data_IF_186384342349
#
_entry.id   IF_186384342349
#
_cell.length_a   1.000
_cell.length_b   1.000
_cell.length_c   1.000
_cell.angle_alpha   90.00
_cell.angle_beta   90.00
_cell.angle_gamma   90.00
#
_symmetry.space_group_name_H-M   'P 1'
#
loop_
_entity.id
_entity.type
_entity.pdbx_description
1 polymer ?
#
# COMPACT_ATOMS: atom_id res chain seq x y z
N UNK A 1 -19.08 20.14 0.26
CA UNK A 1 -17.86 18.79 0.67
C UNK A 1 -18.56 18.12 1.48
N UNK A 2 -18.75 17.10 1.16
CA UNK A 2 -18.92 15.64 2.51
C UNK A 2 -17.50 15.27 3.17
N UNK A 3 -17.42 15.85 4.49
CA UNK A 3 -15.85 15.18 5.20
C UNK A 3 -16.57 14.47 6.43
N UNK A 4 -17.50 13.53 6.36
CA UNK A 4 -17.73 12.71 7.40
C UNK A 4 -17.19 11.44 7.12
N UNK A 5 -16.63 11.10 6.02
CA UNK A 5 -16.32 9.85 5.63
C UNK A 5 -14.65 9.48 6.17
N UNK A 6 -14.64 8.25 6.43
CA UNK A 6 -13.19 7.49 6.79
C UNK A 6 -12.68 6.93 5.55
N UNK A 7 -11.62 7.14 5.70
CA UNK A 7 -10.92 6.73 4.51
C UNK A 7 -9.73 5.31 5.41
N UNK A 8 -9.58 4.72 4.79
CA UNK A 8 -8.47 3.28 5.33
C UNK A 8 -7.62 3.43 4.01
N UNK A 9 -6.67 3.60 4.35
CA UNK A 9 -5.32 3.40 3.57
C UNK A 9 -4.44 2.04 3.89
N UNK A 10 -4.53 1.23 2.72
CA UNK A 10 -3.53 -0.09 2.96
C UNK A 10 -1.79 -0.16 2.56
N UNK A 11 -1.42 0.09 2.80
CA UNK A 11 0.01 0.11 2.42
C UNK A 11 1.20 -0.89 3.48
N UNK A 12 2.14 -1.34 2.68
CA UNK A 12 3.41 -1.65 3.42
C UNK A 12 3.87 -0.47 3.58
N UNK A 13 3.94 0.72 3.19
CA UNK A 13 4.61 2.42 3.20
C UNK A 13 6.35 1.47 2.78
N UNK A 14 6.61 -0.06 2.35
CA UNK A 14 8.12 -0.41 2.69
C UNK A 14 8.52 -0.48 1.53
N UNK A 15 7.45 -0.45 0.30
CA UNK A 15 7.43 -0.90 -1.27
C UNK A 15 7.15 -2.11 -1.39
N UNK A 16 7.97 -2.63 -2.71
CA UNK A 16 7.01 -3.64 -3.36
C UNK A 16 7.93 -4.94 -2.34
N UNK A 17 6.82 -6.20 -2.19
CA UNK A 17 7.65 -6.93 -1.36
C UNK A 17 8.18 -8.09 -2.20
N UNK A 18 8.86 -9.07 -1.87
CA UNK A 18 9.35 -9.87 -2.26
C UNK A 18 8.51 -10.69 -3.17
N UNK A 19 8.70 -11.00 -4.21
CA UNK A 19 7.87 -11.81 -5.88
C UNK A 19 7.84 -13.25 -5.14
N UNK A 20 6.57 -13.68 -4.91
CA UNK A 20 6.82 -15.50 -4.96
C UNK A 20 7.03 -16.20 -6.58
N UNK A 21 7.26 -17.44 -6.69
CA UNK A 21 7.13 -18.70 -8.13
C UNK A 21 5.46 -18.05 -8.45
N UNK A 22 4.16 -17.83 -7.60
CA UNK A 22 3.19 -17.74 -8.36
C UNK A 22 3.06 -16.28 -8.93
N UNK A 23 3.80 -15.06 -8.55
CA UNK A 23 3.79 -14.37 -9.43
C UNK A 23 4.51 -14.14 -11.06
N UNK A 24 3.48 -13.61 -11.91
CA UNK A 24 3.96 -13.53 -13.02
C UNK A 24 3.51 -12.14 -13.91
N UNK A 25 4.06 -11.50 -14.17
CA UNK A 25 4.08 -10.31 -15.75
C UNK A 25 3.73 -11.03 -16.90
N UNK A 26 2.44 -10.38 -17.17
CA UNK A 26 2.32 -10.72 -18.49
C UNK A 26 2.78 -10.68 -19.70
N UNK A 27 4.09 -9.52 -19.62
CA UNK A 27 5.06 -9.54 -20.67
C UNK A 27 6.09 -10.68 -19.95
N UNK A 28 6.67 -11.33 -19.78
CA UNK A 28 7.63 -12.56 -19.66
C UNK A 28 8.80 -12.04 -18.85
N UNK A 29 9.42 -10.43 -18.27
CA UNK A 29 10.20 -10.41 -17.77
C UNK A 29 10.41 -10.90 -16.42
N UNK A 30 11.52 -11.14 -15.57
CA UNK A 30 11.89 -11.98 -14.84
C UNK A 30 11.86 -10.57 -13.16
N UNK A 31 10.45 -10.71 -12.53
CA UNK A 31 9.65 -9.80 -11.82
C UNK A 31 11.19 -10.08 -10.44
N UNK A 32 11.44 -10.85 -10.42
CA UNK A 32 12.87 -11.04 -9.61
C UNK A 32 13.62 -10.14 -10.01
N UNK A 33 14.42 -10.37 -10.60
CA UNK A 33 15.19 -9.55 -11.48
C UNK A 33 14.83 -8.16 -11.10
N UNK A 34 13.75 -7.67 -11.56
CA UNK A 34 13.65 -6.38 -10.89
C UNK A 34 13.49 -5.52 -9.62
N UNK A 35 12.62 -6.96 -9.37
CA UNK A 35 12.82 -6.45 -7.51
C UNK A 35 14.74 -6.81 -6.99
N UNK A 36 15.23 -7.43 -7.40
CA UNK A 36 17.04 -7.89 -6.64
C UNK A 36 17.66 -6.71 -7.20
N UNK A 37 17.37 -5.52 -8.34
CA UNK A 37 17.66 -4.51 -8.71
C UNK A 37 17.73 -3.25 -7.83
N UNK A 38 16.21 -3.65 -6.92
CA UNK A 38 15.94 -2.85 -6.19
C UNK A 38 15.75 -2.77 -4.77
N UNK A 39 16.27 -3.78 -4.36
CA UNK A 39 16.17 -4.66 -3.53
C UNK A 39 16.54 -3.53 -2.13
N UNK A 40 15.56 -3.25 -1.23
CA UNK A 40 16.22 -3.03 0.16
C UNK A 40 16.01 -3.90 1.10
N UNK A 41 16.74 -4.08 2.30
CA UNK A 41 16.50 -4.66 3.27
C UNK A 41 16.36 -6.22 2.87
N UNK A 42 15.74 -7.68 3.22
CA UNK A 42 15.14 -8.74 2.84
C UNK A 42 14.50 -8.51 2.45
N UNK A 43 12.87 -8.22 2.45
CA UNK A 43 11.73 -8.61 1.92
C UNK A 43 11.21 -7.30 1.65
N UNK A 44 11.99 -6.23 1.10
CA UNK A 44 11.17 -5.28 0.56
C UNK A 44 12.33 -4.22 -1.06
N UNK A 45 11.51 -3.83 -1.62
CA UNK A 45 12.52 -2.94 -2.59
C UNK A 45 11.83 -1.50 -3.03
N UNK A 46 13.28 -0.51 -3.62
CA UNK A 46 12.60 0.58 -3.58
C UNK A 46 11.54 0.99 -4.63
N UNK A 47 11.00 -0.51 -5.59
CA UNK A 47 9.58 -0.40 -6.38
C UNK A 47 8.61 0.43 -5.64
N UNK A 48 8.26 1.26 -6.50
CA UNK A 48 6.75 1.97 -5.66
C UNK A 48 6.59 2.12 -4.35
N UNK A 49 7.81 2.75 -3.64
CA UNK A 49 8.30 2.90 -1.90
C UNK A 49 7.55 4.81 -1.90
N UNK A 50 6.50 4.20 -1.02
CA UNK A 50 6.06 5.61 -0.65
C UNK A 50 6.29 5.77 0.99
N UNK A 51 7.37 6.43 1.17
CA UNK A 51 7.71 6.26 2.99
C UNK A 51 6.35 6.95 3.65
N UNK A 52 6.26 6.10 4.76
CA UNK A 52 5.55 5.95 5.68
C UNK A 52 5.16 7.61 5.91
N UNK A 53 5.95 8.39 6.26
CA UNK A 53 5.87 9.67 6.75
C UNK A 53 5.86 10.39 5.90
N UNK A 54 6.41 10.65 4.64
CA UNK A 54 5.86 11.31 3.47
C UNK A 54 4.57 11.05 3.02
N UNK A 55 3.81 9.99 2.93
CA UNK A 55 2.74 9.87 2.79
C UNK A 55 2.05 10.64 3.80
N UNK A 56 2.38 10.35 4.72
CA UNK A 56 1.04 10.73 6.21
C UNK A 56 1.42 12.41 6.23
N UNK A 57 2.19 13.20 5.88
CA UNK A 57 2.32 14.57 5.46
C UNK A 57 1.46 14.87 4.25
N UNK A 58 1.74 14.68 2.66
CA UNK A 58 0.78 14.61 1.88
C UNK A 58 -0.53 14.05 2.35
N UNK A 59 -0.87 13.23 2.84
CA UNK A 59 -2.01 13.29 3.11
C UNK A 59 -3.30 14.18 4.08
N UNK A 60 -2.19 14.91 5.37
CA UNK A 60 -2.98 15.77 6.20
C UNK A 60 -2.67 17.08 5.57
N UNK A 61 -1.99 16.97 4.24
CA UNK A 61 -1.80 18.68 3.72
C UNK A 61 -2.91 18.72 2.85
N UNK A 62 -3.38 17.74 2.64
CA UNK A 62 -5.05 18.02 1.77
C UNK A 62 -6.16 18.64 2.64
N UNK A 63 -5.95 18.93 3.70
CA UNK A 63 -6.82 19.18 4.92
C UNK A 63 -7.99 18.68 5.48
N UNK A 64 -7.79 17.15 4.91
CA UNK A 64 -9.07 16.47 5.65
C UNK A 64 -8.85 16.01 6.78
N UNK A 65 -9.97 15.80 7.71
CA UNK A 65 -9.31 15.53 9.56
C UNK A 65 -8.77 14.34 9.44
N UNK A 66 -7.57 14.72 10.02
CA UNK A 66 -7.04 13.90 10.10
C UNK A 66 -7.47 12.39 11.76
N UNK A 67 -8.22 12.36 11.86
CA UNK A 67 -9.16 11.39 12.80
C UNK A 67 -9.54 10.42 12.01
N UNK A 68 -10.36 10.80 11.26
CA UNK A 68 -10.69 10.01 10.16
C UNK A 68 -10.26 9.37 9.05
N UNK A 69 -8.97 9.15 9.39
CA UNK A 69 -7.70 8.86 8.43
C UNK A 69 -7.21 7.66 8.62
N UNK A 70 -7.56 6.35 8.59
CA UNK A 70 -6.85 5.25 9.14
C UNK A 70 -5.80 4.85 8.09
N UNK A 71 -4.67 4.49 8.74
CA UNK A 71 -3.56 4.04 7.60
C UNK A 71 -3.02 2.71 8.48
N UNK A 72 -3.41 1.73 7.17
CA UNK A 72 -3.26 0.04 8.07
C UNK A 72 -1.68 -0.05 7.29
N UNK A 73 -1.02 -0.14 8.40
CA UNK A 73 0.58 -0.58 8.09
C UNK A 73 0.91 -1.96 7.78
N UNK A 74 1.08 -2.73 6.54
CA UNK A 74 1.70 -4.52 6.49
C UNK A 74 1.08 -4.61 4.66
N UNK A 75 1.52 -5.95 4.65
CA UNK A 75 0.75 -6.85 3.79
C UNK A 75 -1.32 -6.87 3.88
N UNK A 76 -1.46 -6.72 2.94
CA UNK A 76 -3.08 -7.10 2.76
C UNK A 76 -3.39 -8.28 3.08
N UNK A 77 -2.89 -9.32 2.48
CA UNK A 77 -3.47 -10.17 3.49
C UNK A 77 -3.06 -10.78 4.46
N UNK A 78 -1.82 -10.32 5.23
CA UNK A 78 -1.76 -10.00 6.34
C UNK A 78 -2.96 -8.89 7.71
N UNK A 79 -3.43 -7.97 7.05
CA UNK A 79 -4.19 -6.97 7.39
C UNK A 79 -5.80 -7.24 7.69
N UNK A 80 -5.97 -7.55 6.15
CA UNK A 80 -7.76 -7.80 6.05
C UNK A 80 -7.63 -9.25 6.59
N UNK A 81 -8.52 -10.03 6.70
CA UNK A 81 -9.97 -8.98 7.09
C UNK A 81 -9.90 -8.51 8.65
N UNK A 82 -9.13 -8.03 9.51
CA UNK A 82 -8.85 -7.76 10.52
C UNK A 82 -8.97 -6.36 11.03
N UNK A 83 -8.94 -5.64 9.91
CA UNK A 83 -9.08 -4.11 10.06
C UNK A 83 -9.84 -3.50 8.97
N UNK A 84 -10.84 -4.67 8.47
CA UNK A 84 -11.90 -3.73 7.83
C UNK A 84 -12.77 -2.91 8.47
N UNK A 85 -13.31 -2.05 7.25
CA UNK A 85 -14.45 -1.29 8.06
C UNK A 85 -15.82 -1.69 7.87
N UNK A 86 -17.04 -1.69 8.56
CA UNK A 86 -17.74 -2.47 8.50
C UNK A 86 -18.97 -2.01 7.15
N UNK A 87 -18.77 -1.04 6.44
CA UNK A 87 -19.69 -0.40 5.22
C UNK A 87 -18.40 0.16 4.07
N UNK A 88 -18.38 -0.50 2.75
CA UNK A 88 -17.51 -0.05 1.82
C UNK A 88 -18.39 0.75 0.54
N UNK A 89 -18.29 2.27 0.98
CA UNK A 89 -18.76 3.01 0.05
C UNK A 89 -18.37 2.92 -1.50
N UNK A 90 -17.06 2.86 -1.81
CA UNK A 90 -16.01 2.74 -2.25
C UNK A 90 -14.51 1.97 -2.36
N UNK A 91 -14.43 1.19 -3.35
CA UNK A 91 -13.09 0.01 -3.34
C UNK A 91 -12.04 0.49 -4.36
N UNK A 92 -11.00 1.10 -4.37
CA UNK A 92 -9.93 1.47 -5.22
C UNK A 92 -8.92 0.27 -4.67
N UNK A 93 -8.85 -0.72 -5.77
CA UNK A 93 -7.61 -1.52 -6.07
C UNK A 93 -6.59 -1.11 -6.81
N UNK A 94 -5.37 -0.70 -6.89
CA UNK A 94 -4.44 0.00 -7.11
C UNK A 94 -2.98 -0.65 -6.24
N UNK A 95 -2.97 -2.10 -7.12
CA UNK A 95 -1.60 -2.99 -6.58
C UNK A 95 -1.24 -4.15 -7.84
N UNK A 96 -0.27 -3.18 -8.57
CA UNK A 96 0.54 -4.23 -9.68
C UNK A 96 0.72 -5.73 -9.63
#
# INVERSE_FOLDING_TARGET
NRTDREYFLYDTFEGMPMPSESDKKYDGDKLLTDFQERQIGEDGSSWCRGEFNEVQENVYGTGYDPARIHFIKGKVEETIPHTLPDQIAILRLDTD
#
